data_IF_881935495928
#
_entry.id   IF_881935495928
#
_cell.length_a   1.000
_cell.length_b   1.000
_cell.length_c   1.000
_cell.angle_alpha   90.00
_cell.angle_beta   90.00
_cell.angle_gamma   90.00
#
_symmetry.space_group_name_H-M   'P 1'
#
loop_
_entity.id
_entity.type
_entity.pdbx_description
1 polymer ?
#
# COMPACT_ATOMS: atom_id res chain seq x y z
N UNK A 1 27.95 20.66 -7.69
CA UNK A 1 26.53 20.90 -7.98
C UNK A 1 26.43 22.00 -6.43
N UNK A 2 26.80 23.36 -6.72
CA UNK A 2 26.11 24.26 -5.69
C UNK A 2 24.91 24.61 -4.86
N UNK A 3 24.81 23.99 -3.57
CA UNK A 3 23.25 24.60 -3.21
C UNK A 3 23.26 25.84 -2.49
N UNK A 4 22.61 26.54 -3.34
CA UNK A 4 22.52 28.00 -2.92
C UNK A 4 21.07 28.01 -2.18
N UNK A 5 21.32 28.19 -0.78
CA UNK A 5 20.41 28.29 0.29
C UNK A 5 20.10 29.73 0.46
N UNK A 6 18.45 29.35 -0.07
CA UNK A 6 17.80 31.09 0.29
C UNK A 6 18.16 31.27 1.09
N UNK A 7 18.18 32.54 1.85
CA UNK A 7 17.88 33.36 3.79
C UNK A 7 16.40 33.81 3.52
N UNK A 8 15.16 32.52 3.27
CA UNK A 8 13.95 33.32 3.51
C UNK A 8 14.16 32.83 5.07
N UNK A 9 12.79 33.10 5.87
CA UNK A 9 12.33 32.60 7.03
C UNK A 9 12.23 31.18 7.25
N UNK A 10 12.48 30.44 8.53
CA UNK A 10 12.63 28.74 7.64
C UNK A 10 10.14 28.87 7.94
N UNK A 11 10.00 28.65 6.75
CA UNK A 11 8.48 28.66 7.18
C UNK A 11 8.25 26.79 8.08
N UNK A 12 7.95 27.01 8.64
CA UNK A 12 7.23 25.93 9.66
C UNK A 12 6.65 24.88 8.09
N UNK A 13 6.71 23.62 8.49
CA UNK A 13 6.79 22.75 8.10
C UNK A 13 5.19 22.08 8.43
N UNK A 14 4.27 22.66 7.37
CA UNK A 14 3.06 22.08 7.45
C UNK A 14 2.44 21.11 7.52
N UNK A 15 2.58 20.41 8.45
CA UNK A 15 3.07 18.51 9.14
C UNK A 15 1.27 18.65 9.38
N UNK A 16 0.37 17.02 9.35
CA UNK A 16 -0.32 16.92 10.31
C UNK A 16 -0.13 16.87 11.58
N UNK A 17 -0.76 17.29 12.75
CA UNK A 17 -0.70 16.86 14.09
C UNK A 17 -1.30 15.11 14.17
N UNK A 18 -1.29 14.02 13.25
CA UNK A 18 -1.32 12.74 13.68
C UNK A 18 -1.18 11.82 12.49
N UNK A 19 -1.01 11.18 12.39
CA UNK A 19 -0.43 10.41 10.92
C UNK A 19 -1.12 8.99 11.49
N UNK A 20 -1.62 8.01 10.74
CA UNK A 20 -1.89 7.20 10.39
C UNK A 20 -1.18 5.87 10.29
N UNK A 21 -0.67 4.69 10.61
CA UNK A 21 0.12 3.77 10.11
C UNK A 21 -0.87 2.62 10.07
N UNK A 22 -0.48 1.94 9.01
CA UNK A 22 -1.24 0.78 8.36
C UNK A 22 0.16 -0.15 8.44
N UNK A 23 0.08 -0.94 9.08
CA UNK A 23 1.05 -1.95 9.03
C UNK A 23 1.23 -4.01 8.30
N UNK A 24 2.01 -3.53 7.29
CA UNK A 24 2.01 -3.81 6.35
C UNK A 24 2.94 -4.95 6.08
N UNK A 25 3.74 -5.71 7.48
CA UNK A 25 4.71 -6.45 7.88
C UNK A 25 4.16 -8.00 7.43
N UNK A 26 3.34 -8.42 8.01
CA UNK A 26 2.61 -9.96 7.84
C UNK A 26 2.55 -9.80 6.50
N UNK A 27 2.15 -9.34 5.49
CA UNK A 27 1.53 -9.65 3.90
C UNK A 27 3.01 -9.62 3.34
N UNK A 28 2.87 -7.87 3.09
CA UNK A 28 3.83 -7.62 2.10
C UNK A 28 5.24 -7.95 2.50
N UNK A 29 5.42 -7.75 3.41
CA UNK A 29 6.86 -7.85 4.63
C UNK A 29 6.79 -9.37 4.03
N UNK A 30 6.46 -10.46 4.34
CA UNK A 30 6.47 -11.85 4.13
C UNK A 30 6.51 -11.95 2.94
N UNK A 31 6.11 -12.20 2.06
CA UNK A 31 5.26 -12.23 0.61
C UNK A 31 6.55 -12.76 -0.32
N UNK A 32 7.53 -12.09 -0.02
CA UNK A 32 9.08 -12.21 -0.70
C UNK A 32 9.87 -12.83 0.04
N UNK A 33 9.80 -13.51 1.01
CA UNK A 33 10.75 -14.59 1.81
C UNK A 33 10.88 -15.93 0.87
N UNK A 34 11.66 -16.23 1.03
CA UNK A 34 12.35 -17.67 0.42
C UNK A 34 11.77 -18.85 0.95
N UNK A 35 11.63 -18.57 2.26
CA UNK A 35 11.45 -19.46 3.46
C UNK A 35 10.27 -19.65 3.24
N UNK A 36 9.69 -20.55 3.66
CA UNK A 36 7.72 -20.43 4.40
C UNK A 36 8.10 -20.00 5.98
N UNK A 37 7.32 -19.33 5.91
CA UNK A 37 7.56 -18.65 7.28
C UNK A 37 5.88 -19.44 8.07
N UNK A 38 6.48 -20.34 9.02
CA UNK A 38 5.18 -20.79 9.30
C UNK A 38 4.22 -20.57 10.10
N UNK A 39 3.19 -20.77 10.00
CA UNK A 39 1.65 -20.02 10.49
C UNK A 39 1.27 -19.55 12.20
N UNK A 40 2.12 -20.46 12.11
CA UNK A 40 2.32 -20.29 14.11
C UNK A 40 3.29 -18.60 14.62
N UNK A 41 4.28 -18.79 13.72
CA UNK A 41 4.95 -17.65 13.28
C UNK A 41 4.38 -16.13 13.13
N UNK A 42 3.70 -16.82 12.37
CA UNK A 42 2.82 -15.46 11.86
C UNK A 42 1.62 -15.10 12.60
N UNK A 43 0.97 -15.88 12.99
CA UNK A 43 -0.18 -15.44 13.90
C UNK A 43 1.06 -14.90 15.16
N UNK A 44 2.00 -15.13 15.95
CA UNK A 44 2.50 -14.37 16.99
C UNK A 44 2.91 -13.29 16.46
N UNK A 45 3.61 -13.05 15.58
CA UNK A 45 3.70 -12.04 14.87
C UNK A 45 2.43 -10.58 14.66
N UNK A 46 1.31 -11.36 14.54
CA UNK A 46 0.63 -10.66 14.26
C UNK A 46 -0.24 -10.21 15.31
N UNK A 47 -0.05 -10.76 16.51
CA UNK A 47 -0.52 -10.83 17.83
C UNK A 47 0.10 -9.66 18.81
N UNK A 48 1.32 -9.64 18.24
CA UNK A 48 2.37 -8.54 19.02
C UNK A 48 2.04 -7.14 18.70
N UNK A 49 1.90 -7.21 16.93
CA UNK A 49 1.78 -5.95 16.44
C UNK A 49 0.35 -5.26 16.79
N UNK A 50 -0.46 -6.51 16.96
CA UNK A 50 -2.17 -5.77 17.31
C UNK A 50 -1.81 -5.10 19.10
N UNK A 51 -0.72 -5.19 19.29
CA UNK A 51 -0.76 -4.59 21.32
C UNK A 51 -0.01 -3.14 20.90
N UNK A 52 0.84 -3.38 19.67
CA UNK A 52 1.32 -1.81 19.47
C UNK A 52 0.68 -0.50 19.19
N UNK A 53 -0.49 -0.97 19.07
CA UNK A 53 -1.35 0.16 18.49
C UNK A 53 -1.98 0.77 17.26
N UNK A 54 -1.31 0.04 16.23
CA UNK A 54 -1.87 -0.23 15.19
C UNK A 54 -3.00 -0.12 14.57
N UNK A 55 -3.85 0.93 14.10
CA UNK A 55 -5.42 0.80 13.77
C UNK A 55 -5.70 -0.38 12.36
N UNK A 56 -4.74 -0.76 12.03
CA UNK A 56 -4.90 -1.35 10.80
C UNK A 56 -3.81 -2.24 10.64
N UNK A 57 -3.34 -3.66 10.38
CA UNK A 57 -2.87 -4.50 10.20
C UNK A 57 -2.92 -4.99 8.59
N UNK A 58 -2.42 -5.57 7.90
CA UNK A 58 -2.68 -6.18 6.53
C UNK A 58 -1.74 -7.29 6.94
N UNK A 59 -2.72 -8.26 7.36
CA UNK A 59 -2.73 -9.49 7.85
C UNK A 59 -2.24 -10.79 7.03
N UNK A 60 -2.69 -10.62 5.64
CA UNK A 60 -3.07 -12.10 4.38
C UNK A 60 -2.73 -11.38 2.93
N UNK A 61 -3.17 -12.25 2.48
CA UNK A 61 -3.12 -11.94 1.45
C UNK A 61 -3.83 -13.54 0.65
N UNK A 62 -4.81 -13.24 0.02
CA UNK A 62 -5.98 -14.20 -0.88
C UNK A 62 -5.53 -14.66 -2.35
N UNK A 63 -3.75 -14.47 -2.47
CA UNK A 63 -3.10 -14.74 -3.80
C UNK A 63 -3.62 -16.44 -4.37
N UNK A 64 -2.80 -17.06 -5.19
CA UNK A 64 -2.76 -18.33 -5.57
C UNK A 64 -1.77 -19.13 -4.72
N UNK A 65 -1.87 -19.60 -4.17
CA UNK A 65 -0.82 -20.47 -3.06
C UNK A 65 0.99 -21.05 -3.90
N UNK A 66 0.04 -20.94 -5.22
CA UNK A 66 1.69 -21.56 -6.06
C UNK A 66 2.32 -20.18 -6.45
N UNK A 67 1.46 -19.05 -6.54
CA UNK A 67 2.25 -17.83 -6.75
C UNK A 67 3.10 -17.39 -5.56
N UNK A 68 2.58 -16.81 -4.63
CA UNK A 68 3.01 -16.47 -3.48
C UNK A 68 2.89 -17.89 -2.42
N UNK A 69 4.13 -18.65 -1.89
CA UNK A 69 3.73 -19.81 -1.19
C UNK A 69 3.72 -18.98 0.69
N UNK A 70 4.72 -18.07 1.00
CA UNK A 70 4.19 -17.78 2.22
C UNK A 70 3.02 -17.32 2.99
N UNK A 71 2.11 -16.80 1.32
CA UNK A 71 0.05 -16.35 1.98
C UNK A 71 -0.53 -17.77 1.44
N UNK A 72 0.27 -19.11 1.75
CA UNK A 72 -0.77 -19.98 0.81
C UNK A 72 -1.69 -20.33 2.33
N UNK A 73 -1.47 -19.99 3.40
CA UNK A 73 -2.10 -20.48 4.95
C UNK A 73 -2.86 -19.27 5.09
N UNK A 74 -3.33 -18.17 4.35
CA UNK A 74 -4.15 -17.30 4.88
C UNK A 74 -5.39 -17.14 5.87
N UNK A 75 -6.10 -18.45 5.41
CA UNK A 75 -7.58 -18.58 6.41
C UNK A 75 -7.11 -18.54 7.57
N UNK A 76 -5.75 -19.81 7.75
CA UNK A 76 -5.18 -20.58 8.93
C UNK A 76 -5.05 -19.30 9.74
N UNK A 77 -4.07 -18.69 9.24
CA UNK A 77 -3.75 -17.07 9.70
C UNK A 77 -4.74 -16.59 10.81
N UNK A 78 -5.84 -16.20 9.72
CA UNK A 78 -6.72 -15.52 10.46
C UNK A 78 -7.70 -16.22 10.81
N UNK A 79 -7.65 -17.30 11.00
CA UNK A 79 -8.50 -17.93 11.93
C UNK A 79 -7.88 -18.53 13.52
N UNK A 80 -6.15 -18.21 13.47
CA UNK A 80 -5.62 -18.50 14.56
C UNK A 80 -5.47 -16.64 15.69
N UNK A 81 -5.52 -15.95 14.50
CA UNK A 81 -4.97 -14.27 15.19
C UNK A 81 -6.26 -13.88 16.48
N UNK A 82 -5.34 -13.70 17.63
CA UNK A 82 -6.10 -12.86 18.94
C UNK A 82 -7.14 -11.40 18.17
N UNK A 83 -7.91 -11.40 17.85
CA UNK A 83 -8.36 -10.25 17.42
C UNK A 83 -8.80 -8.71 18.17
N UNK A 84 -7.54 -7.98 18.32
CA UNK A 84 -7.56 -6.84 19.52
C UNK A 84 -9.11 -6.03 19.16
N UNK A 85 -9.53 -5.61 20.10
CA UNK A 85 -10.35 -4.15 19.74
C UNK A 85 -9.76 -2.79 19.18
N UNK A 86 -10.43 -2.23 18.31
CA UNK A 86 -9.86 -1.17 17.47
C UNK A 86 -9.11 -1.47 16.44
N UNK A 87 -8.35 -2.72 16.47
CA UNK A 87 -7.34 -3.12 15.23
C UNK A 87 -8.40 -3.36 13.95
N UNK A 88 -8.44 -3.15 12.66
CA UNK A 88 -8.54 -3.98 11.46
C UNK A 88 -7.55 -4.78 10.99
N UNK A 89 -8.42 -6.19 10.64
CA UNK A 89 -7.19 -7.09 10.22
C UNK A 89 -7.49 -7.17 8.54
N UNK A 90 -6.54 -6.46 7.52
CA UNK A 90 -7.46 -6.59 6.14
C UNK A 90 -6.42 -7.10 5.61
N UNK A 91 -6.51 -7.62 4.39
CA UNK A 91 -5.96 -8.78 3.52
C UNK A 91 -6.17 -8.17 2.07
N UNK A 92 -5.25 -8.63 1.54
CA UNK A 92 -4.97 -7.81 0.12
C UNK A 92 -5.69 -9.28 -0.62
N UNK A 93 -6.24 -9.06 -1.70
CA UNK A 93 -6.84 -9.99 -2.87
C UNK A 93 -6.77 -9.68 -4.37
N UNK A 94 -6.16 -10.28 -5.28
CA UNK A 94 -6.29 -10.16 -6.74
C UNK A 94 -7.21 -10.33 -7.51
N UNK A 95 -8.55 -10.58 -6.75
CA UNK A 95 -9.22 -10.72 -8.10
C UNK A 95 -10.39 -11.57 -7.06
N UNK A 96 -11.92 -11.43 -7.94
CA UNK A 96 -13.13 -11.78 -7.42
C UNK A 96 -13.06 -13.08 -6.33
N UNK A 97 -12.11 -14.16 -6.92
CA UNK A 97 -12.19 -15.48 -5.96
C UNK A 97 -11.18 -15.04 -4.53
N UNK A 98 -10.32 -14.83 -4.98
CA UNK A 98 -9.87 -14.00 -3.66
C UNK A 98 -10.58 -13.31 -2.41
N UNK A 99 -11.25 -12.19 -3.30
CA UNK A 99 -12.17 -11.27 -2.77
C UNK A 99 -13.36 -12.19 -1.59
N UNK A 100 -14.04 -13.70 -2.41
CA UNK A 100 -14.90 -14.53 -1.59
C UNK A 100 -13.91 -14.72 -0.71
N UNK A 101 -13.16 -15.18 -0.45
CA UNK A 101 -12.33 -16.19 0.33
C UNK A 101 -11.77 -15.50 1.45
N UNK A 102 -11.54 -14.03 1.54
CA UNK A 102 -11.60 -13.12 1.90
C UNK A 102 -12.87 -13.10 2.96
N UNK A 103 -14.10 -12.53 2.32
CA UNK A 103 -15.23 -12.45 3.13
C UNK A 103 -15.47 -13.59 3.70
N UNK A 104 -15.65 -15.14 2.96
CA UNK A 104 -16.01 -16.45 3.94
C UNK A 104 -14.76 -16.46 5.10
N UNK A 105 -13.17 -16.02 5.53
CA UNK A 105 -12.81 -15.94 6.46
C UNK A 105 -12.92 -14.87 7.22
N UNK A 106 -14.16 -13.97 7.01
CA UNK A 106 -14.59 -13.00 7.58
C UNK A 106 -13.43 -11.65 7.84
N UNK A 107 -12.63 -11.41 6.64
CA UNK A 107 -12.17 -10.09 6.22
C UNK A 107 -13.02 -9.17 6.46
N UNK A 108 -13.05 -7.88 6.75
CA UNK A 108 -14.24 -7.01 6.76
C UNK A 108 -13.25 -5.84 5.57
N UNK A 109 -12.08 -6.12 5.40
CA UNK A 109 -11.63 -4.49 4.84
C UNK A 109 -10.43 -5.81 3.78
N UNK A 110 -10.41 -5.66 2.28
CA UNK A 110 -9.70 -5.98 1.59
C UNK A 110 -8.80 -4.52 0.56
N UNK A 111 -7.68 -5.01 0.39
CA UNK A 111 -7.10 -4.43 -1.06
C UNK A 111 -7.22 -4.59 -2.09
N UNK A 112 -7.16 -4.67 -3.20
CA UNK A 112 -7.18 -4.68 -4.46
C UNK A 112 -6.28 -3.83 -5.22
N UNK A 113 -5.22 -4.50 -5.60
CA UNK A 113 -3.84 -3.77 -6.47
C UNK A 113 -4.40 -3.65 -8.19
N UNK A 114 -4.10 -2.51 -8.05
CA UNK A 114 -4.13 -2.34 -10.01
C UNK A 114 -2.61 -1.99 -10.39
N UNK A 115 -2.34 -1.36 -11.50
CA UNK A 115 -1.02 -0.46 -11.71
C UNK A 115 -1.45 0.77 -12.73
N UNK A 116 -1.31 1.14 -12.50
CA UNK A 116 -1.18 2.92 -13.51
C UNK A 116 -0.77 2.89 -14.84
N UNK A 117 0.08 1.51 -15.01
CA UNK A 117 0.36 0.95 -16.54
C UNK A 117 0.02 -0.15 -16.53
N UNK A 118 0.46 -0.38 -18.18
CA UNK A 118 -0.51 -1.38 -18.63
C UNK A 118 0.68 -2.59 -18.43
N UNK A 119 2.34 -1.82 -18.49
CA UNK A 119 2.92 -3.21 -18.66
C UNK A 119 3.60 -3.79 -17.30
N UNK A 120 3.29 -2.59 -16.05
CA UNK A 120 3.49 -3.74 -14.89
C UNK A 120 2.05 -4.23 -14.43
N UNK A 121 0.98 -3.88 -14.97
CA UNK A 121 -0.39 -4.58 -14.82
C UNK A 121 -0.06 -5.90 -14.94
N UNK A 122 -0.01 -6.00 -16.42
CA UNK A 122 0.32 -7.03 -17.47
C UNK A 122 1.29 -8.16 -16.75
N UNK A 123 2.51 -7.51 -16.31
CA UNK A 123 3.93 -8.49 -15.34
C UNK A 123 3.24 -8.72 -14.58
N UNK A 124 2.52 -7.99 -13.46
CA UNK A 124 2.18 -8.35 -11.90
C UNK A 124 1.06 -9.15 -11.95
N UNK A 125 -0.28 -8.57 -12.77
CA UNK A 125 -1.37 -9.09 -12.72
C UNK A 125 -1.91 -10.36 -13.63
N UNK A 126 -1.32 -10.32 -15.01
CA UNK A 126 -1.31 -10.85 -15.85
C UNK A 126 -2.86 -9.99 -16.66
N UNK A 127 -2.92 -8.84 -16.24
CA UNK A 127 -4.26 -8.09 -17.17
C UNK A 127 -3.74 -6.78 -17.59
N UNK A 128 -4.79 -6.12 -18.26
CA UNK A 128 -4.39 -4.79 -18.55
C UNK A 128 -5.07 -4.41 -17.39
N UNK A 129 -4.96 -2.92 -17.14
CA UNK A 129 -5.32 -1.95 -16.24
C UNK A 129 -6.83 -1.45 -16.15
N UNK A 130 -7.52 -1.62 -17.43
CA UNK A 130 -8.55 -1.89 -18.08
C UNK A 130 -9.04 -2.99 -17.36
N UNK A 131 -8.54 -4.21 -17.44
CA UNK A 131 -9.15 -5.33 -16.88
C UNK A 131 -8.99 -5.81 -15.28
N UNK A 132 -8.43 -4.85 -14.99
CA UNK A 132 -8.20 -4.94 -13.50
C UNK A 132 -9.24 -3.85 -12.30
N UNK A 133 -9.65 -3.05 -13.46
CA UNK A 133 -10.87 -2.01 -13.68
C UNK A 133 -12.24 -2.32 -13.40
N UNK A 134 -12.14 -3.61 -14.24
CA UNK A 134 -13.82 -4.28 -14.73
C UNK A 134 -13.87 -5.58 -13.39
N UNK A 135 -12.77 -6.00 -13.13
CA UNK A 135 -12.50 -6.77 -12.03
C UNK A 135 -12.50 -6.23 -10.60
N UNK A 136 -12.19 -5.08 -10.57
CA UNK A 136 -12.65 -4.23 -9.14
C UNK A 136 -14.27 -4.15 -8.90
N UNK A 137 -14.91 -3.49 -10.68
CA UNK A 137 -16.50 -3.37 -10.69
C UNK A 137 -17.13 -4.55 -10.26
N UNK A 138 -16.46 -6.00 -10.86
CA UNK A 138 -17.33 -7.24 -10.38
C UNK A 138 -17.08 -7.79 -8.83
N UNK A 139 -15.89 -7.11 -7.84
CA UNK A 139 -15.92 -7.43 -6.49
C UNK A 139 -16.91 -6.61 -6.07
N UNK A 140 -17.14 -5.11 -6.55
CA UNK A 140 -18.10 -4.10 -6.11
C UNK A 140 -19.31 -4.65 -5.86
N UNK A 141 -19.30 -5.01 -6.89
CA UNK A 141 -21.23 -5.62 -7.44
C UNK A 141 -21.39 -7.21 -7.08
N UNK A 142 -20.70 -7.87 -5.89
CA UNK A 142 -20.69 -9.14 -6.09
C UNK A 142 -21.63 -9.43 -4.50
N UNK A 143 -22.23 -8.23 -4.24
CA UNK A 143 -23.16 -7.93 -2.95
C UNK A 143 -22.63 -8.90 -1.38
N UNK A 144 -20.94 -8.62 -1.41
CA UNK A 144 -20.50 -9.05 0.05
C UNK A 144 -20.29 -7.76 0.49
N UNK A 145 -20.34 -7.90 2.43
CA UNK A 145 -20.38 -6.97 3.08
C UNK A 145 -19.17 -6.62 3.25
N UNK A 146 -18.24 -6.23 2.40
CA UNK A 146 -16.19 -5.77 2.50
C UNK A 146 -16.29 -4.81 2.50
N UNK A 147 -15.39 -3.74 2.90
CA UNK A 147 -15.15 -2.91 3.15
C UNK A 147 -14.04 -2.65 1.40
N UNK A 148 -13.60 -2.29 0.51
CA UNK A 148 -13.01 -2.57 -0.72
C UNK A 148 -12.04 -0.92 -0.67
N UNK A 149 -10.45 -1.32 -0.55
CA UNK A 149 -9.71 0.20 -0.71
C UNK A 149 -9.10 -0.37 -2.42
N UNK A 150 -8.18 0.26 -2.89
CA UNK A 150 -7.50 0.26 -4.34
C UNK A 150 -5.99 0.63 -3.95
N UNK A 151 -4.86 -0.18 -4.53
CA UNK A 151 -3.90 -0.01 -3.96
C UNK A 151 -3.55 0.42 -5.68
N UNK A 152 -2.83 1.92 -6.33
CA UNK A 152 -2.52 2.19 -7.27
C UNK A 152 -0.98 2.25 -7.10
N UNK A 153 -0.64 0.88 -7.79
CA UNK A 153 0.52 0.37 -7.73
C UNK A 153 1.59 1.08 -8.98
N UNK A 154 2.93 1.84 -8.80
CA UNK A 154 3.68 2.04 -9.49
C UNK A 154 3.13 3.59 -10.20
N UNK A 155 2.67 4.06 -9.21
CA UNK A 155 1.89 5.40 -9.23
C UNK A 155 3.33 6.70 -9.11
N UNK A 156 4.67 6.90 -8.93
CA UNK A 156 5.67 7.62 -9.24
C UNK A 156 6.56 7.08 -10.13
N UNK A 157 6.67 5.87 -10.54
CA UNK A 157 7.51 5.35 -11.60
C UNK A 157 7.36 4.49 -11.54
N UNK A 158 7.37 3.79 -13.07
CA UNK A 158 7.25 1.84 -13.60
C UNK A 158 7.90 1.87 -13.78
N UNK A 159 8.79 0.40 -13.40
CA UNK A 159 10.39 -0.06 -14.31
C UNK A 159 10.31 -0.44 -15.75
N UNK A 160 9.14 -0.34 -16.17
CA UNK A 160 8.68 -0.52 -18.03
C UNK A 160 8.99 0.84 -18.61
N UNK A 161 7.62 1.34 -17.88
CA UNK A 161 7.33 3.10 -18.93
C UNK A 161 7.60 3.83 -18.55
N UNK A 162 8.65 4.16 -16.88
CA UNK A 162 8.76 5.10 -16.37
C UNK A 162 7.77 6.12 -15.62
N UNK A 163 8.11 7.51 -15.67
CA UNK A 163 6.92 7.94 -14.75
C UNK A 163 5.92 8.18 -15.74
N UNK A 164 4.44 7.12 -15.14
CA UNK A 164 3.20 7.67 -15.36
C UNK A 164 2.89 8.83 -15.78
N UNK A 165 1.96 9.78 -17.14
CA UNK A 165 1.50 10.81 -17.02
C UNK A 165 0.69 11.02 -16.68
N UNK A 166 0.37 12.18 -15.53
CA UNK A 166 -0.86 12.60 -14.91
C UNK A 166 -1.97 12.33 -15.26
N UNK A 167 -2.05 12.16 -16.64
CA UNK A 167 -3.62 11.48 -18.14
C UNK A 167 -3.96 10.31 -17.26
N UNK A 168 -2.61 9.69 -17.23
CA UNK A 168 -2.82 8.02 -16.80
C UNK A 168 -3.51 7.91 -15.43
N UNK A 169 -2.88 8.48 -14.74
CA UNK A 169 -3.78 8.75 -13.11
C UNK A 169 -4.69 9.11 -12.96
N UNK A 170 -4.82 10.23 -13.98
CA UNK A 170 -6.39 10.62 -13.72
C UNK A 170 -7.53 9.46 -14.87
N UNK A 171 -7.04 9.21 -15.35
CA UNK A 171 -7.88 7.76 -16.05
C UNK A 171 -8.30 6.87 -15.26
N UNK A 172 -7.60 5.98 -14.61
CA UNK A 172 -7.87 5.34 -13.62
C UNK A 172 -8.58 5.64 -12.30
N UNK A 173 -8.37 6.83 -12.02
CA UNK A 173 -8.93 7.67 -10.70
C UNK A 173 -10.25 7.85 -10.99
N UNK A 174 -10.49 8.47 -11.96
CA UNK A 174 -11.84 8.97 -12.85
C UNK A 174 -12.64 7.18 -13.10
N UNK A 175 -12.32 6.83 -13.12
CA UNK A 175 -13.24 4.82 -12.91
C UNK A 175 -13.48 4.81 -11.96
N UNK A 176 -12.53 4.82 -10.66
CA UNK A 176 -12.12 4.37 -9.46
C UNK A 176 -13.15 5.11 -8.44
N UNK A 177 -13.37 6.56 -9.18
CA UNK A 177 -14.22 7.83 -8.09
C UNK A 177 -15.36 7.15 -8.73
N UNK A 178 -15.60 7.02 -10.29
CA UNK A 178 -16.91 6.95 -10.62
C UNK A 178 -17.79 5.45 -9.99
N UNK A 179 -17.21 4.45 -9.49
CA UNK A 179 -17.36 3.27 -8.96
C UNK A 179 -17.96 3.29 -6.98
N UNK A 180 -17.20 4.66 -6.84
CA UNK A 180 -17.60 5.37 -5.14
C UNK A 180 -16.46 4.43 -4.57
N UNK A 181 -15.04 4.24 -4.96
CA UNK A 181 -14.14 3.98 -4.29
C UNK A 181 -14.07 5.10 -3.51
N UNK A 182 -13.49 4.82 -2.00
CA UNK A 182 -13.79 6.09 -1.07
C UNK A 182 -12.05 6.03 -0.29
N UNK A 183 -11.25 5.37 -0.75
CA UNK A 183 -9.86 4.94 -0.04
C UNK A 183 -8.52 4.21 -1.43
N UNK A 184 -7.87 4.98 -1.84
CA UNK A 184 -6.60 4.81 -2.79
C UNK A 184 -5.17 5.06 -2.32
N UNK A 185 -4.86 4.08 -2.34
CA UNK A 185 -2.85 4.15 -1.98
C UNK A 185 -1.97 4.72 -3.06
N UNK A 186 -1.18 5.31 -2.57
CA UNK A 186 -0.73 5.55 -3.99
C UNK A 186 0.62 5.03 -3.79
N UNK A 187 1.20 3.86 -4.80
CA UNK A 187 2.15 3.21 -4.38
C UNK A 187 3.39 3.74 -4.98
N UNK A 188 4.68 3.87 -4.20
CA UNK A 188 5.89 4.20 -5.01
C UNK A 188 6.69 2.56 -4.85
N UNK A 189 6.20 1.85 -5.68
CA UNK A 189 6.43 0.33 -5.76
C UNK A 189 7.71 -0.13 -6.37
N UNK A 190 8.49 0.65 -6.50
CA UNK A 190 9.84 0.90 -7.46
C UNK A 190 10.84 1.92 -6.49
N UNK A 191 10.44 2.46 -5.39
CA UNK A 191 11.08 3.24 -4.44
C UNK A 191 11.86 4.06 -5.31
N UNK A 192 11.04 4.57 -6.44
CA UNK A 192 12.17 5.75 -6.99
C UNK A 192 11.81 6.73 -7.24
N UNK A 193 10.14 7.25 -6.34
CA UNK A 193 10.10 8.58 -6.61
C UNK A 193 11.07 9.80 -5.57
N UNK A 194 10.98 10.79 -5.90
CA UNK A 194 11.65 11.93 -5.60
C UNK A 194 10.71 12.58 -4.53
N UNK A 195 11.08 13.96 -3.34
CA UNK A 195 10.09 14.08 -2.39
C UNK A 195 9.21 15.45 -3.53
N UNK A 196 9.90 15.86 -3.99
CA UNK A 196 9.28 16.72 -5.14
C UNK A 196 7.98 16.29 -5.77
N UNK A 197 8.47 15.25 -6.45
CA UNK A 197 7.75 14.56 -7.22
C UNK A 197 5.97 14.16 -6.59
N UNK A 198 6.12 13.35 -5.35
CA UNK A 198 5.69 12.71 -4.19
C UNK A 198 4.91 14.59 -4.11
N UNK A 199 5.36 15.08 -3.82
CA UNK A 199 4.33 16.77 -3.45
C UNK A 199 3.73 17.38 -4.32
N UNK A 200 4.19 17.18 -5.44
CA UNK A 200 3.28 18.03 -6.54
C UNK A 200 2.54 16.94 -6.91
N UNK A 201 2.74 15.51 -7.24
CA UNK A 201 1.71 14.16 -8.12
C UNK A 201 0.39 14.15 -6.91
N UNK A 202 0.65 14.73 -5.08
CA UNK A 202 0.00 14.11 -4.22
C UNK A 202 -1.01 15.27 -3.93
N UNK A 203 -0.32 16.38 -3.79
CA UNK A 203 -1.30 18.02 -3.90
C UNK A 203 -2.16 17.87 -4.86
N UNK A 204 -2.06 17.59 -6.40
CA UNK A 204 -2.72 17.84 -7.71
C UNK A 204 -3.94 16.84 -7.54
N UNK A 205 -3.62 15.29 -7.12
CA UNK A 205 -4.26 14.63 -6.61
C UNK A 205 -5.43 14.71 -5.83
N UNK A 206 -4.86 15.06 -4.46
CA UNK A 206 -6.28 15.69 -3.30
C UNK A 206 -7.12 16.65 -4.03
N UNK A 207 -6.28 17.88 -4.41
CA UNK A 207 -7.26 18.69 -5.42
C UNK A 207 -8.13 18.53 -6.00
N UNK A 208 -8.25 17.63 -7.28
CA UNK A 208 -8.87 16.78 -7.76
C UNK A 208 -9.99 15.76 -7.20
N UNK A 209 -9.53 14.66 -6.87
CA UNK A 209 -10.55 14.22 -5.46
C UNK A 209 -10.52 14.29 -4.45
N UNK A 210 -11.41 15.31 -3.77
CA UNK A 210 -11.32 15.48 -2.43
C UNK A 210 -12.32 14.64 -1.51
N UNK A 211 -13.15 13.60 -2.65
CA UNK A 211 -13.69 12.44 -1.74
C UNK A 211 -13.00 11.31 -1.73
N UNK A 212 -11.70 11.18 -2.12
CA UNK A 212 -10.93 10.02 -2.23
C UNK A 212 -9.67 10.47 -1.01
N UNK A 213 -9.83 9.35 -0.22
CA UNK A 213 -9.05 9.02 1.15
C UNK A 213 -7.84 8.54 0.77
N UNK A 214 -6.56 9.31 0.32
CA UNK A 214 -5.18 8.84 -0.26
C UNK A 214 -4.38 8.57 0.96
N UNK A 215 -3.93 7.16 0.75
CA UNK A 215 -2.77 6.95 1.91
C UNK A 215 -1.70 6.50 0.75
N UNK A 216 -0.15 6.77 1.77
CA UNK A 216 0.96 6.24 0.41
C UNK A 216 1.79 5.20 1.61
N UNK A 217 1.90 4.17 0.06
CA UNK A 217 2.76 3.15 0.22
C UNK A 217 4.04 3.18 0.16
N UNK A 218 5.13 3.68 0.24
CA UNK A 218 6.82 3.99 0.02
C UNK A 218 7.33 2.98 0.34
N UNK A 219 8.02 2.35 -0.97
CA UNK A 219 9.29 1.37 -0.71
C UNK A 219 10.62 2.37 -0.61
N UNK A 220 12.00 1.99 0.07
CA UNK A 220 12.97 2.33 0.12
C UNK A 220 14.16 1.80 -0.34
N UNK A 221 13.80 1.79 -1.37
CA UNK A 221 14.90 0.69 -2.49
C UNK A 221 16.00 2.00 -2.73
N UNK A 222 15.85 3.58 -3.07
CA UNK A 222 16.91 4.02 -3.16
C UNK A 222 17.18 4.97 -2.07
N UNK A 223 16.44 4.59 -0.52
CA UNK A 223 17.00 5.40 0.79
C UNK A 223 16.01 6.97 0.14
N UNK A 224 15.12 6.84 -0.43
CA UNK A 224 13.95 8.70 0.37
C UNK A 224 12.57 7.77 0.40
N UNK A 225 12.59 7.07 0.88
CA UNK A 225 10.92 6.97 1.52
C UNK A 225 10.75 7.44 2.90
N UNK A 226 12.00 8.20 3.87
CA UNK A 226 11.49 9.11 5.20
C UNK A 226 11.10 10.54 3.92
N UNK A 227 12.25 10.99 3.59
CA UNK A 227 11.65 11.83 2.61
C UNK A 227 10.71 12.48 1.95
N UNK A 228 10.31 11.15 1.30
CA UNK A 228 8.98 10.84 0.32
C UNK A 228 7.70 11.23 1.53
N UNK A 229 7.51 10.52 2.51
CA UNK A 229 6.37 10.68 3.73
C UNK A 229 6.76 11.73 4.15
N UNK A 230 7.66 12.80 4.26
CA UNK A 230 7.62 14.05 4.77
C UNK A 230 6.72 15.01 3.36
N UNK A 231 7.58 14.96 2.31
CA UNK A 231 6.53 15.09 1.23
C UNK A 231 4.95 14.81 0.79
N UNK A 232 4.60 13.67 1.28
CA UNK A 232 3.45 13.29 1.47
C UNK A 232 3.03 14.02 2.41
N UNK A 233 3.20 13.95 3.27
CA UNK A 233 2.47 14.95 4.72
C UNK A 233 2.25 16.46 4.57
N UNK A 234 3.15 17.01 3.51
CA UNK A 234 3.18 18.62 3.09
C UNK A 234 2.05 18.82 2.06
N UNK A 235 1.81 17.56 1.11
CA UNK A 235 0.82 17.60 0.46
C UNK A 235 -0.56 17.50 1.00
N UNK A 236 -0.49 16.97 2.56
CA UNK A 236 -2.23 16.56 2.97
C UNK A 236 -2.19 15.28 3.64
N UNK A 237 -1.64 14.20 3.13
CA UNK A 237 -1.40 12.24 3.34
C UNK A 237 -1.50 12.23 4.69
N UNK A 238 -2.15 11.75 5.49
CA UNK A 238 -2.35 11.22 6.72
C UNK A 238 -1.79 9.71 6.96
N UNK A 239 -2.39 8.83 6.26
CA UNK A 239 -2.57 7.84 6.17
C UNK A 239 -0.98 7.29 5.48
N UNK A 240 -0.23 6.28 6.11
CA UNK A 240 0.93 5.68 5.61
C UNK A 240 0.95 4.04 5.76
N UNK A 241 1.56 3.11 4.71
CA UNK A 241 1.78 1.74 4.87
C UNK A 241 3.13 1.80 5.59
N UNK A 242 3.96 1.05 6.52
CA UNK A 242 5.20 0.49 6.73
C UNK A 242 5.20 -0.93 7.24
N UNK A 243 6.12 -0.98 7.24
CA UNK A 243 6.66 -2.74 7.33
C UNK A 243 7.53 -2.91 9.19
N UNK A 244 7.25 -3.18 9.69
CA UNK A 244 8.54 -3.66 10.78
C UNK A 244 9.54 -4.32 10.58
N UNK A 245 10.79 -3.90 10.72
CA UNK A 245 12.15 -3.97 10.42
C UNK A 245 12.41 -3.56 8.96
N UNK A 246 11.76 -3.23 8.29
CA UNK A 246 11.36 -2.47 6.64
C UNK A 246 11.07 -4.00 5.87
N UNK A 247 10.49 -4.92 6.55
CA UNK A 247 10.64 -6.39 5.85
C UNK A 247 9.73 -6.10 4.34
N UNK A 248 9.96 -6.84 3.37
CA UNK A 248 9.55 -6.97 1.84
C UNK A 248 10.96 -6.49 0.96
N UNK A 249 10.47 -6.53 -0.40
CA UNK A 249 10.92 -6.20 -1.10
C UNK A 249 11.00 -5.56 -2.45
N UNK A 250 11.94 -4.93 -3.32
CA UNK A 250 11.27 -4.83 -4.73
C UNK A 250 11.92 -6.09 -5.87
N UNK A 251 10.82 -6.53 -6.35
CA UNK A 251 11.17 -7.70 -6.98
C UNK A 251 12.11 -6.95 -8.18
N UNK A 252 11.96 -5.65 -8.45
CA UNK A 252 13.20 -4.73 -9.73
C UNK A 252 14.29 -4.19 -8.95
N UNK A 253 14.30 -4.78 -7.90
CA UNK A 253 15.42 -4.10 -7.19
C UNK A 253 16.15 -5.36 -6.50
N UNK A 254 16.91 -6.22 -7.14
CA UNK A 254 17.34 -6.97 -5.53
C UNK A 254 18.25 -6.92 -4.72
N UNK A 255 18.03 -6.70 -3.56
CA UNK A 255 18.98 -6.35 -2.08
C UNK A 255 18.87 -5.46 -2.25
N UNK A 256 17.69 -4.48 -2.68
CA UNK A 256 17.34 -3.41 -2.31
C UNK A 256 16.19 -3.37 -1.02
N UNK A 257 16.62 -2.71 0.14
CA UNK A 257 15.42 -2.75 1.55
C UNK A 257 14.08 -2.36 0.91
N UNK A 258 12.85 -3.00 1.15
CA UNK A 258 11.61 -3.11 0.91
C UNK A 258 11.06 -1.57 1.40
N UNK A 259 9.87 -2.03 2.13
CA UNK A 259 9.11 -1.33 2.71
C UNK A 259 9.89 0.14 3.49
N UNK A 260 9.49 1.11 3.91
CA UNK A 260 10.05 2.04 5.16
C UNK A 260 9.52 1.01 6.40
N UNK A 261 10.45 1.01 7.10
CA UNK A 261 10.69 0.48 8.39
C UNK A 261 9.92 0.91 9.37
N UNK A 262 8.93 1.01 10.16
CA UNK A 262 8.11 0.85 10.87
C UNK A 262 8.42 1.64 12.25
N UNK A 263 9.18 1.36 12.46
CA UNK A 263 10.20 1.76 13.64
C UNK A 263 10.51 2.95 13.27
N UNK A 264 11.50 3.17 12.36
CA UNK A 264 12.15 4.22 11.52
C UNK A 264 11.40 5.48 11.59
N UNK A 265 10.03 5.20 11.28
CA UNK A 265 8.73 6.26 10.68
C UNK A 265 8.56 6.64 12.44
N UNK A 266 7.80 5.45 13.39
CA UNK A 266 7.41 6.34 14.44
C UNK A 266 9.04 7.12 15.34
N UNK A 267 9.70 6.63 15.41
CA UNK A 267 10.60 7.17 15.61
C UNK A 267 10.86 8.57 15.18
N UNK A 268 11.02 8.94 13.86
CA UNK A 268 11.37 10.09 13.27
C UNK A 268 9.89 11.19 13.89
N UNK A 269 8.28 10.95 13.75
CA UNK A 269 7.10 11.17 14.12
C UNK A 269 6.85 12.15 15.23
N UNK A 270 7.58 11.22 16.37
CA UNK A 270 7.66 11.36 17.76
C UNK A 270 8.87 12.55 18.43
#
# INVERSE_FOLDING_TARGET
MTWDGRKGEPTMLNLPKRIYIKEVGPRDGLQIEKTFVPTATKIEMIDRLSQCGFADIQSAAFVHPKAVPNMADAEEVLAGITRQPGVEYSALVPNLRGFQRAAAAGVKRVELTLSATDSHNINNMNMTTEQSIKMIEQCLNSGLDVDLIVGLAVTFGCPFEGVPPFSRLKFVLDQLSAMGIKAVGLGDTSGVATPLQVYNTTSCLLDTYPDINFFFHPHNTHGNAMANVFAAMQAGITHFDSSVAGLGGCPYAPGASGNIATEDLVDTMN
#
